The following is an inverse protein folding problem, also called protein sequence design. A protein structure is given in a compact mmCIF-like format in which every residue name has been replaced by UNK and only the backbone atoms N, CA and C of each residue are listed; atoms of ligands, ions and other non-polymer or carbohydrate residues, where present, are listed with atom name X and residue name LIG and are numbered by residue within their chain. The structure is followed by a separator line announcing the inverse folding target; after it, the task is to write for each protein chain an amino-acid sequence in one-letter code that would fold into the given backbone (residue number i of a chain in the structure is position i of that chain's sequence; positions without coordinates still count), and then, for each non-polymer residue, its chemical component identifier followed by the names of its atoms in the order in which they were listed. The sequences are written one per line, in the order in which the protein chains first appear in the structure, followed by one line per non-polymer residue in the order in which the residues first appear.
data_IF_567052394579
#
_entry.id   IF_567052394579
#
_cell.length_a   1.000
_cell.length_b   1.000
_cell.length_c   1.000
_cell.angle_alpha   90.00
_cell.angle_beta   90.00
_cell.angle_gamma   90.00
#
_symmetry.space_group_name_H-M   'P 1'
#
loop_
_entity.id
_entity.type
_entity.pdbx_description
1 polymer ?
#
# COMPACT_ATOMS: atom_id res chain seq x y z
N UNK A 1 -6.04 9.33 -3.62
CA UNK A 1 -7.78 9.15 -3.33
C UNK A 1 -8.36 7.79 -4.02
N UNK A 2 -7.87 7.32 -4.96
CA UNK A 2 -8.82 6.11 -5.54
C UNK A 2 -8.78 5.04 -4.61
N UNK A 3 -7.20 4.62 -3.58
CA UNK A 3 -7.16 3.67 -3.13
C UNK A 3 -8.47 3.81 -1.54
N UNK A 4 -8.34 4.89 -0.90
CA UNK A 4 -9.42 5.26 0.26
C UNK A 4 -11.12 5.04 -0.59
N UNK A 5 -11.22 4.78 -2.02
CA UNK A 5 -12.70 4.74 -2.11
C UNK A 5 -12.92 3.10 -2.23
N UNK A 6 -12.27 2.32 -2.44
CA UNK A 6 -12.57 0.65 -2.63
C UNK A 6 -13.35 -0.12 -1.28
N UNK A 7 -12.89 0.41 -0.10
CA UNK A 7 -13.72 -0.01 1.29
C UNK A 7 -15.53 0.33 0.50
N UNK A 8 -15.55 1.35 0.31
CA UNK A 8 -16.80 2.06 0.46
C UNK A 8 -17.75 1.51 -0.98
N UNK A 9 -16.65 1.51 -1.95
CA UNK A 9 -17.36 0.64 -3.26
C UNK A 9 -17.47 -1.14 -2.73
N UNK A 10 -16.46 -1.45 -2.10
CA UNK A 10 -17.21 -2.96 -1.58
C UNK A 10 -18.66 -2.66 -0.46
N UNK A 11 -18.78 -1.98 -0.10
CA UNK A 11 -19.95 -1.81 1.07
C UNK A 11 -20.99 -1.74 0.03
N UNK A 12 -21.05 -0.31 -1.22
CA UNK A 12 -21.90 -0.80 -2.17
C UNK A 12 -22.30 -1.65 -2.52
N UNK A 13 -21.27 -2.72 -3.18
CA UNK A 13 -21.57 -3.77 -3.50
C UNK A 13 -22.21 -4.78 -2.63
N UNK A 14 -21.80 -5.03 -1.55
CA UNK A 14 -22.92 -5.55 -0.18
C UNK A 14 -24.35 -5.28 -0.50
N UNK A 15 -24.17 -4.19 -0.45
CA UNK A 15 -25.64 -3.39 -0.19
C UNK A 15 -26.15 -3.64 -1.38
N UNK A 16 -26.15 -3.40 -2.66
CA UNK A 16 -26.65 -4.18 -3.90
C UNK A 16 -27.06 -5.51 -3.59
N UNK A 17 -26.00 -6.39 -3.30
CA UNK A 17 -26.50 -8.20 -3.14
C UNK A 17 -27.79 -7.88 -2.18
N UNK A 18 -28.02 -7.13 -1.10
CA UNK A 18 -28.54 -7.47 -0.02
C UNK A 18 -30.02 -6.71 -0.79
N UNK A 19 -29.90 -5.47 -1.54
CA UNK A 19 -31.92 -5.04 -1.77
C UNK A 19 -32.13 -6.70 -2.94
N UNK A 20 -31.27 -7.04 -3.57
CA UNK A 20 -31.23 -7.85 -4.81
C UNK A 20 -32.28 -9.69 -4.23
N UNK A 21 -31.77 -9.95 -3.10
CA UNK A 21 -31.54 -10.89 -2.04
C UNK A 21 -32.85 -10.37 -1.26
N UNK A 22 -32.94 -9.11 -1.06
CA UNK A 22 -34.49 -8.86 -0.46
C UNK A 22 -35.69 -9.11 -1.14
N UNK A 23 -35.82 -9.18 -2.73
CA UNK A 23 -36.76 -9.76 -3.44
C UNK A 23 -36.68 -11.44 -3.56
N UNK A 24 -35.82 -11.68 -2.70
CA UNK A 24 -35.98 -13.24 -3.15
C UNK A 24 -36.32 -14.32 -1.68
N UNK A 25 -37.92 -14.66 -0.93
CA UNK A 25 -37.67 -15.18 0.16
C UNK A 25 -37.30 -16.27 0.51
N UNK A 26 -36.48 -16.73 -0.46
CA UNK A 26 -35.94 -18.06 -0.01
C UNK A 26 -34.69 -18.17 -0.49
N UNK A 27 -33.75 -16.89 -0.48
CA UNK A 27 -32.25 -17.00 -0.63
C UNK A 27 -32.04 -15.38 0.61
N UNK A 28 -31.23 -15.93 0.90
CA UNK A 28 -30.54 -15.11 1.99
C UNK A 28 -28.78 -14.58 1.88
N UNK A 29 -28.62 -13.83 2.34
CA UNK A 29 -27.01 -13.92 2.13
C UNK A 29 -26.36 -14.23 2.96
N UNK A 30 -26.87 -15.16 3.77
CA UNK A 30 -26.16 -15.97 4.94
C UNK A 30 -26.27 -17.22 4.30
N UNK A 31 -27.34 -17.91 3.35
CA UNK A 31 -27.18 -19.20 2.73
C UNK A 31 -26.15 -19.02 1.43
N UNK A 32 -26.04 -18.11 0.91
CA UNK A 32 -25.31 -17.66 -0.16
C UNK A 32 -23.83 -17.89 -0.20
N UNK A 33 -23.32 -17.48 1.23
CA UNK A 33 -22.04 -17.37 1.55
C UNK A 33 -21.86 -18.90 2.54
N UNK A 34 -22.55 -19.25 2.83
CA UNK A 34 -22.40 -20.81 3.34
C UNK A 34 -22.49 -21.62 1.54
N UNK A 35 -23.48 -21.22 1.01
CA UNK A 35 -23.51 -22.45 -0.38
C UNK A 35 -22.54 -22.42 -1.69
N UNK A 36 -21.83 -20.73 -1.66
CA UNK A 36 -21.35 -20.66 -2.40
C UNK A 36 -20.20 -20.07 -2.06
N UNK A 37 -18.88 -20.73 -1.51
CA UNK A 37 -17.59 -20.16 -1.00
C UNK A 37 -16.91 -19.86 -2.26
N UNK A 38 -16.89 -20.49 -3.25
CA UNK A 38 -16.24 -20.06 -4.87
C UNK A 38 -16.44 -18.48 -5.10
N UNK A 39 -17.61 -17.88 -4.62
CA UNK A 39 -17.62 -16.23 -4.85
C UNK A 39 -17.17 -16.05 -3.95
N UNK A 40 -16.18 -15.68 -3.12
CA UNK A 40 -15.31 -15.16 -2.37
C UNK A 40 -15.98 -13.99 -1.61
N UNK A 41 -17.19 -14.12 -1.09
CA UNK A 41 -17.95 -12.95 -0.66
C UNK A 41 -17.63 -12.89 0.78
N UNK A 42 -16.55 -13.54 1.43
CA UNK A 42 -16.25 -13.08 2.80
C UNK A 42 -15.22 -12.31 2.70
N UNK A 43 -14.58 -11.91 1.57
CA UNK A 43 -13.37 -10.81 1.50
C UNK A 43 -14.19 -9.73 1.25
N UNK A 44 -15.48 -9.51 0.11
CA UNK A 44 -15.75 -8.58 -0.33
C UNK A 44 -16.95 -8.14 1.43
N UNK A 45 -16.83 -8.77 2.44
CA UNK A 45 -18.18 -8.46 3.26
C UNK A 45 -16.77 -8.11 4.52
N UNK A 46 -16.23 -8.84 4.81
CA UNK A 46 -14.52 -8.26 5.72
C UNK A 46 -13.86 -6.78 4.87
N UNK A 47 -13.92 -6.47 3.38
CA UNK A 47 -13.71 -5.07 3.44
C UNK A 47 -14.84 -3.92 3.67
N UNK A 48 -16.03 -4.56 3.32
CA UNK A 48 -17.22 -3.41 3.75
C UNK A 48 -17.72 -3.04 5.13
N UNK A 49 -16.93 -3.85 5.83
CA UNK A 49 -17.26 -4.34 7.46
C UNK A 49 -16.66 -3.35 7.58
N UNK A 50 -17.19 -1.36 8.12
CA UNK A 50 -15.80 -0.72 9.03
C UNK A 50 -15.53 0.23 7.87
N UNK A 51 -16.21 0.33 7.03
CA UNK A 51 -15.90 0.87 5.39
C UNK A 51 -14.97 2.20 5.54
N UNK A 52 -15.81 3.19 6.48
CA UNK A 52 -15.42 4.23 6.56
C UNK A 52 -14.36 4.34 7.22
N UNK A 53 -13.81 3.60 8.39
CA UNK A 53 -12.58 3.84 9.07
C UNK A 53 -11.86 2.83 7.96
N UNK A 54 -11.58 1.95 7.53
CA UNK A 54 -10.89 1.22 6.69
C UNK A 54 -10.57 2.32 5.73
N UNK A 55 -11.47 2.93 5.27
CA UNK A 55 -11.09 4.19 3.81
C UNK A 55 -10.01 5.07 4.26
N UNK A 56 -10.81 5.48 5.85
CA UNK A 56 -9.47 6.35 6.70
C UNK A 56 -8.42 5.80 6.88
N UNK A 57 -8.21 4.46 7.09
CA UNK A 57 -6.89 4.16 7.59
C UNK A 57 -5.79 3.72 6.03
N UNK A 58 -6.66 3.23 4.95
CA UNK A 58 -5.88 3.08 3.95
C UNK A 58 -5.42 4.09 3.33
N UNK A 59 -6.48 5.26 2.93
CA UNK A 59 -6.20 6.64 2.66
C UNK A 59 -5.00 7.27 3.04
N UNK A 60 -5.12 7.05 4.56
CA UNK A 60 -3.73 7.41 5.31
C UNK A 60 -2.58 7.49 5.33
N UNK A 61 -2.27 5.25 5.19
CA UNK A 61 -0.77 4.87 4.86
C UNK A 61 -0.61 5.43 3.14
N UNK A 62 -1.48 5.07 2.71
CA UNK A 62 -1.03 5.44 1.16
C UNK A 62 -0.15 6.71 0.74
N UNK A 63 -1.23 8.26 1.52
CA UNK A 63 -0.68 9.13 1.35
C UNK A 63 0.65 9.13 1.83
N UNK A 64 0.82 8.88 2.82
CA UNK A 64 2.53 8.85 3.76
C UNK A 64 3.37 7.91 2.81
N UNK A 65 2.77 6.62 2.41
CA UNK A 65 3.88 6.17 1.89
C UNK A 65 4.21 6.97 0.23
N UNK A 66 3.07 7.63 -0.56
CA UNK A 66 3.52 8.12 -1.37
C UNK A 66 4.66 9.21 -1.07
N UNK A 67 4.51 10.34 0.08
CA UNK A 67 5.29 10.91 0.21
C UNK A 67 6.56 10.94 1.22
N UNK A 68 6.39 8.98 0.73
CA UNK A 68 8.30 8.82 1.47
C UNK A 68 8.16 8.89 3.26
N UNK A 69 6.95 8.88 3.34
CA UNK A 69 7.21 9.21 5.24
C UNK A 69 6.77 8.02 6.12
N UNK A 70 7.51 7.32 5.71
CA UNK A 70 6.87 5.30 6.38
C UNK A 70 6.58 5.44 8.01
N UNK A 71 7.39 6.06 9.05
CA UNK A 71 7.08 6.00 10.26
C UNK A 71 5.97 6.47 10.50
N UNK A 72 4.82 7.83 9.65
CA UNK A 72 3.76 8.13 10.14
C UNK A 72 2.90 7.20 9.13
N UNK A 73 3.36 6.37 8.01
CA UNK A 73 2.22 4.77 7.99
C UNK A 73 2.00 4.28 8.36
N UNK A 74 3.05 3.90 9.44
CA UNK A 74 3.51 2.47 10.32
C UNK A 74 2.58 3.25 11.41
N UNK A 75 2.31 4.39 12.28
CA UNK A 75 1.66 5.01 13.01
C UNK A 75 -0.02 4.42 12.75
N UNK A 76 -0.44 4.63 11.27
CA UNK A 76 -1.64 4.71 10.92
C UNK A 76 -1.94 3.00 10.88
N UNK A 77 -0.78 2.28 10.11
CA UNK A 77 -1.27 0.83 10.78
C UNK A 77 -1.29 0.37 11.43
N UNK A 78 -0.73 0.70 12.92
CA UNK A 78 -1.27 0.57 13.86
C UNK A 78 -2.53 0.91 14.29
N UNK A 79 -3.36 2.03 13.97
CA UNK A 79 -4.42 2.76 14.21
C UNK A 79 -5.05 1.50 13.27
N UNK A 80 -4.77 0.88 12.26
CA UNK A 80 -5.47 -0.20 11.73
C UNK A 80 -5.37 -1.13 12.65
N UNK A 81 -4.10 -1.99 13.14
CA UNK A 81 -4.58 -3.08 14.36
C UNK A 81 -5.26 -2.44 15.44
N UNK A 82 -5.29 -1.82 15.79
CA UNK A 82 -6.30 -2.01 17.01
C UNK A 82 -7.57 -1.67 16.56
N UNK A 83 -8.19 -1.09 15.64
CA UNK A 83 -9.23 -0.84 15.17
C UNK A 83 -10.07 -2.62 14.91
N UNK A 84 -9.08 -3.12 14.23
CA UNK A 84 -9.19 -4.63 13.79
C UNK A 84 -9.17 -5.65 15.04
N UNK A 85 -8.77 -4.64 15.93
CA UNK A 85 -8.18 -5.68 17.20
C UNK A 85 -9.84 -5.74 17.79
N UNK A 86 -9.98 -4.45 17.99
CA UNK A 86 -11.77 -4.59 18.96
C UNK A 86 -12.81 -4.97 18.02
N UNK A 87 -12.74 -5.54 16.60
CA UNK A 87 -13.25 -5.64 15.70
C UNK A 87 -14.11 -4.74 15.02
N UNK A 88 -13.97 -3.47 15.29
CA UNK A 88 -14.73 -2.03 14.73
C UNK A 88 -14.28 -2.61 13.10
N UNK A 89 -13.60 -2.86 12.44
CA UNK A 89 -13.53 -3.31 11.37
C UNK A 89 -13.10 -4.61 10.61
N UNK A 90 -13.23 -5.14 9.50
CA UNK A 90 -13.26 -6.63 8.79
C UNK A 90 -13.63 -7.91 9.59
N UNK A 91 -14.06 -7.42 11.03
CA UNK A 91 -15.03 -8.04 11.52
C UNK A 91 -16.43 -8.19 11.49
N UNK A 92 -17.15 -9.30 10.77
CA UNK A 92 -18.21 -9.07 10.76
C UNK A 92 -19.40 -10.24 11.23
N UNK A 93 -20.87 -10.42 11.15
CA UNK A 93 -21.33 -11.87 11.43
C UNK A 93 -23.01 -11.62 9.65
N UNK A 94 -23.26 -12.45 9.55
CA UNK A 94 -24.33 -12.56 8.36
C UNK A 94 -25.13 -13.44 9.62
N UNK A 95 -26.32 -12.11 9.17
CA UNK A 95 -27.58 -12.46 9.86
C UNK A 95 -28.86 -12.65 9.17
N UNK A 96 -28.97 -13.90 8.33
CA UNK A 96 -29.99 -13.44 7.23
C UNK A 96 -29.32 -12.79 6.28
N UNK A 97 -30.53 -11.55 6.21
CA UNK A 97 -29.77 -10.84 5.06
C UNK A 97 -29.14 -9.48 5.26
N UNK A 98 -28.93 -9.31 6.60
CA UNK A 98 -27.96 -8.50 7.20
C UNK A 98 -26.41 -8.39 7.50
N UNK A 99 -25.76 -7.33 7.63
CA UNK A 99 -24.25 -7.45 8.08
C UNK A 99 -23.98 -7.10 9.12
N UNK A 100 -23.67 -7.29 10.03
CA UNK A 100 -23.75 -6.84 11.54
C UNK A 100 -22.14 -6.84 11.90
N UNK A 101 -21.87 -5.87 12.60
CA UNK A 101 -20.12 -6.06 13.18
C UNK A 101 -19.67 -6.66 14.20
N UNK A 102 -19.17 -7.47 14.00
CA UNK A 102 -18.80 -8.73 15.63
C UNK A 102 -17.37 -7.66 16.08
N UNK A 103 -18.06 -6.85 17.11
CA UNK A 103 -17.34 -6.22 18.44
C UNK A 103 -16.91 -6.83 19.03
N UNK A 104 -15.56 -7.29 19.69
CA UNK A 104 -14.85 -7.34 20.51
C UNK A 104 -13.21 -7.67 20.28
N UNK A 105 -12.78 -7.56 22.13
CA UNK A 105 -11.94 -7.63 22.02
C UNK A 105 -10.88 -8.91 21.31
N UNK A 106 -9.95 -9.29 20.42
CA UNK A 106 -9.58 -10.60 19.75
C UNK A 106 -10.58 -11.61 19.80
N UNK A 107 -11.66 -10.89 19.79
CA UNK A 107 -12.75 -12.55 20.36
C UNK A 107 -12.52 -13.07 18.92
N UNK A 108 -12.89 -12.91 17.54
CA UNK A 108 -13.21 -13.33 16.01
C UNK A 108 -11.58 -13.75 15.68
N UNK A 109 -11.72 -15.15 14.90
CA UNK A 109 -10.37 -15.63 13.98
C UNK A 109 -10.06 -14.43 13.25
N UNK A 110 -10.94 -13.73 12.45
CA UNK A 110 -11.02 -13.11 11.68
C UNK A 110 -9.99 -11.71 12.32
N UNK A 111 -10.78 -11.26 13.28
CA UNK A 111 -10.24 -10.17 14.00
C UNK A 111 -8.80 -10.43 14.41
N UNK A 112 -8.32 -11.60 14.58
CA UNK A 112 -7.08 -11.70 15.07
C UNK A 112 -6.47 -12.13 13.82
N UNK A 113 -6.45 -11.99 12.75
CA UNK A 113 -5.75 -12.20 11.50
C UNK A 113 -5.37 -11.07 11.07
N UNK A 114 -6.73 -10.32 10.79
CA UNK A 114 -6.07 -8.71 10.11
C UNK A 114 -5.46 -7.80 11.59
N UNK A 115 -5.72 -8.34 12.40
CA UNK A 115 -4.48 -7.29 13.50
C UNK A 115 -3.29 -7.68 13.46
N UNK A 116 -3.18 -8.90 13.05
CA UNK A 116 -1.84 -9.31 12.82
C UNK A 116 -1.13 -8.94 11.64
N UNK A 117 -2.14 -8.97 10.44
CA UNK A 117 -1.62 -8.40 9.06
C UNK A 117 -1.45 -6.72 9.25
N UNK A 118 -2.30 -5.65 10.37
CA UNK A 118 -1.76 -4.21 10.46
C UNK A 118 -0.44 -4.62 11.19
N UNK A 119 -0.77 -4.95 12.14
CA UNK A 119 1.17 -5.20 12.93
C UNK A 119 2.79 -5.15 11.97
N UNK A 120 2.03 -7.06 11.05
CA UNK A 120 3.07 -6.77 10.27
C UNK A 120 3.24 -5.64 8.92
N UNK A 121 2.74 -5.10 8.64
CA UNK A 121 2.41 -4.26 7.90
C UNK A 121 3.21 -2.32 8.63
N UNK A 122 2.78 -2.75 9.73
CA UNK A 122 3.18 -1.18 10.65
C UNK A 122 5.11 -1.53 11.14
N UNK A 123 5.29 -3.45 11.22
CA UNK A 123 6.52 -3.65 11.31
C UNK A 123 7.14 -3.12 10.19
N UNK A 124 6.40 -3.73 8.84
CA UNK A 124 7.33 -3.18 7.85
C UNK A 124 7.87 -1.66 7.17
N UNK A 125 7.07 -1.23 7.57
CA UNK A 125 6.68 0.43 7.63
C UNK A 125 7.86 1.37 8.59
N UNK A 126 7.93 0.52 9.82
CA UNK A 126 8.93 1.17 10.93
C UNK A 126 10.07 0.78 10.19
N UNK A 127 10.84 -0.58 9.86
CA UNK A 127 11.45 -0.70 9.38
C UNK A 127 11.98 -0.11 8.00
N UNK A 128 11.51 0.06 7.08
CA UNK A 128 11.18 1.22 6.14
C UNK A 128 11.80 2.44 6.32
N UNK A 129 11.37 2.98 7.61
CA UNK A 129 11.45 3.96 8.05
C UNK A 129 12.76 4.55 8.46
N UNK A 130 12.95 3.44 9.46
CA UNK A 130 14.93 2.99 10.05
C UNK A 130 15.92 2.70 8.63
N UNK A 131 15.78 2.04 7.44
CA UNK A 131 16.72 1.96 6.73
C UNK A 131 16.40 3.35 5.45
N UNK A 132 15.40 4.23 5.06
CA UNK A 132 15.81 5.58 5.02
C UNK A 132 16.17 6.72 5.73
N UNK A 133 15.56 6.44 7.02
CA UNK A 133 16.84 7.34 8.00
C UNK A 133 18.58 7.02 8.02
N UNK A 134 18.68 5.94 7.86
CA UNK A 134 20.12 5.46 8.00
C UNK A 134 20.22 6.09 6.28
N UNK A 135 20.14 5.78 5.06
CA UNK A 135 20.71 6.13 4.11
C UNK A 135 20.17 7.54 3.83
N UNK A 136 19.48 8.45 4.55
CA UNK A 136 19.82 9.81 4.63
C UNK A 136 21.11 10.25 5.93
N UNK A 137 21.74 9.97 6.91
CA UNK A 137 22.16 9.84 7.74
C UNK A 137 23.66 9.64 7.05
N UNK A 138 24.24 8.43 6.20
CA UNK A 138 25.15 7.85 5.20
C UNK A 138 25.49 8.76 4.15
N UNK A 139 24.56 10.10 3.63
CA UNK A 139 24.59 10.95 2.60
C UNK A 139 24.91 9.91 1.44
N UNK A 140 23.93 8.66 0.77
CA UNK A 140 24.74 7.85 0.15
C UNK A 140 23.90 8.46 -1.27
N UNK A 141 22.77 9.35 -1.54
CA UNK A 141 22.33 9.88 -2.10
C UNK A 141 23.14 11.07 -3.00
N UNK A 142 23.79 11.66 -2.11
CA UNK A 142 24.28 13.11 -2.10
C UNK A 142 26.22 12.02 -2.66
N UNK A 143 26.43 11.32 -2.37
CA UNK A 143 27.97 10.36 -2.82
C UNK A 143 27.38 9.54 -4.01
N UNK A 144 26.67 9.17 -4.03
CA UNK A 144 26.15 8.62 -5.19
C UNK A 144 25.69 10.05 -6.54
N UNK A 145 25.36 10.79 -6.17
CA UNK A 145 25.32 12.14 -7.21
C UNK A 145 26.85 12.68 -7.36
N UNK A 146 27.74 12.87 -6.89
CA UNK A 146 28.86 13.83 -6.74
C UNK A 146 29.30 12.25 -7.64
N UNK A 147 29.76 11.29 -7.62
CA UNK A 147 30.58 10.20 -8.45
C UNK A 147 29.96 9.98 -9.74
N UNK A 148 28.85 9.85 -9.96
CA UNK A 148 27.65 10.48 -11.25
C UNK A 148 28.21 11.89 -12.05
N UNK A 149 28.28 13.30 -11.46
CA UNK A 149 29.21 13.95 -11.73
C UNK A 149 30.55 13.88 -11.87
N UNK A 150 31.00 13.54 -11.64
CA UNK A 150 32.60 13.02 -11.42
C UNK A 150 33.25 12.24 -12.63
N UNK A 151 32.30 11.12 -12.43
CA UNK A 151 32.51 10.50 -13.92
C UNK A 151 32.12 11.28 -15.25
N UNK A 152 30.81 11.82 -15.23
CA UNK A 152 30.26 12.50 -16.77
C UNK A 152 32.13 13.82 -16.95
N UNK A 153 32.28 14.18 -15.85
CA UNK A 153 33.66 14.95 -16.00
C UNK A 153 34.85 14.44 -16.57
N UNK A 154 34.87 13.53 -16.22
CA UNK A 154 36.54 12.61 -17.07
C UNK A 154 36.24 12.00 -18.20
N UNK A 155 34.87 11.92 -18.93
CA UNK A 155 34.54 11.14 -20.00
C UNK A 155 34.84 12.80 -20.72
N UNK A 156 34.24 13.48 -20.65
CA UNK A 156 34.26 14.76 -21.57
C UNK A 156 35.49 15.30 -21.29
N UNK A 157 36.19 15.31 -20.66
CA UNK A 157 37.68 15.23 -20.46
C UNK A 157 39.23 14.41 -21.95
N UNK A 158 38.14 13.33 -21.39
CA UNK A 158 38.88 12.65 -22.54
C UNK A 158 38.39 12.57 -23.71
N UNK A 159 37.23 12.79 -24.04
CA UNK A 159 36.50 13.22 -25.53
C UNK A 159 37.11 14.38 -26.41
N UNK A 160 37.63 15.30 -25.53
CA UNK A 160 38.00 17.07 -25.95
C UNK A 160 39.98 16.50 -26.41
N UNK A 161 40.33 15.88 -25.09
CA UNK A 161 42.09 15.33 -25.64
C UNK A 161 41.66 14.29 -26.72
N UNK A 162 40.98 13.29 -26.72
CA UNK A 162 40.98 12.84 -28.42
C UNK A 162 41.01 14.08 -29.26
N UNK A 163 39.69 14.85 -29.35
CA UNK A 163 39.85 15.60 -30.68
C UNK A 163 40.83 16.49 -31.08
N UNK A 164 41.67 16.58 -29.75
CA UNK A 164 42.69 17.83 -29.91
C UNK A 164 43.64 17.28 -30.95
N UNK A 165 44.05 16.08 -30.35
CA UNK A 165 45.05 14.43 -30.85
C UNK A 165 44.84 14.44 -31.70
N UNK A 166 43.80 14.30 -32.46
CA UNK A 166 43.26 14.42 -33.78
C UNK A 166 43.22 15.54 -34.68
N UNK A 167 43.31 16.62 -34.12
CA UNK A 167 43.16 17.83 -35.28
C UNK A 167 44.48 18.62 -35.35
N UNK A 168 45.74 17.91 -34.30
CA UNK A 168 47.09 17.89 -34.44
C UNK A 168 47.84 17.05 -35.43
N UNK A 169 46.99 15.72 -35.43
CA UNK A 169 47.68 14.71 -36.63
C UNK A 169 47.42 15.37 -37.33
N UNK A 170 46.03 15.92 -38.23
CA UNK A 170 45.86 16.47 -39.66
C UNK A 170 46.37 17.80 -40.04
N UNK A 171 46.66 18.26 -38.97
CA UNK A 171 47.84 19.74 -39.37
C UNK A 171 48.97 19.21 -39.61
N UNK A 172 49.33 17.63 -39.05
CA UNK A 172 50.56 17.44 -39.63
C UNK A 172 51.13 16.95 -40.51
N UNK A 173 50.35 16.16 -41.27
CA UNK A 173 50.12 15.32 -42.34
C UNK A 173 49.67 15.86 -43.46
N UNK A 174 49.63 17.29 -43.58
CA UNK A 174 49.21 18.34 -44.71
C UNK A 174 50.22 19.70 -44.65
N UNK A 175 51.69 19.57 -44.74
CA UNK A 175 52.76 20.60 -45.15
C UNK A 175 51.82 21.38 -46.59
N UNK A 176 51.73 22.16 -46.69
CA UNK A 176 51.46 23.61 -46.85
C UNK A 176 52.76 23.31 -48.70
#
# INVERSE_FOLDING_TARGET
VAMGMIPGLCAWAVHFLQGALAQEPSATLQALVERRPDLCLDGLLAVSSGYLFVSIVLASVYAHVEERRFGSAAVWALVGAGLSAVGMIHSFRVQGNTVLSDVGILHSPRSRSFTGTYLLLAMLFWLTSKVQEFSDEVGVRDWLHELCVKARARRKGSELALGQAATGIEDALLPS
#
